data_IF_796054315810
#
_entry.id   IF_796054315810
#
_cell.length_a   1.000
_cell.length_b   1.000
_cell.length_c   1.000
_cell.angle_alpha   90.00
_cell.angle_beta   90.00
_cell.angle_gamma   90.00
#
_symmetry.space_group_name_H-M   'P 1'
#
loop_
_entity.id
_entity.type
_entity.pdbx_description
1 polymer ?
#
# COMPACT_ATOMS: atom_id res chain seq x y z
N UNK A 1 0.34 3.98 -14.20
CA UNK A 1 1.74 3.58 -13.53
C UNK A 1 2.73 4.51 -13.46
N UNK A 2 3.25 5.05 -12.47
CA UNK A 2 4.48 6.36 -12.56
C UNK A 2 5.52 5.40 -12.52
N UNK A 3 6.79 5.99 -12.61
CA UNK A 3 8.07 5.13 -13.11
C UNK A 3 8.48 5.40 -11.30
N UNK A 4 9.80 4.51 -10.95
CA UNK A 4 10.28 4.08 -9.94
C UNK A 4 9.21 3.49 -8.59
N UNK A 5 7.99 2.69 -8.89
CA UNK A 5 6.84 2.22 -7.95
C UNK A 5 7.64 1.25 -7.49
N UNK A 6 7.65 0.94 -6.16
CA UNK A 6 8.30 -0.34 -5.81
C UNK A 6 6.66 -1.20 -4.79
N UNK A 7 6.66 -2.40 -5.27
CA UNK A 7 5.53 -3.55 -4.82
C UNK A 7 6.34 -4.47 -3.92
N UNK A 8 5.57 -4.25 -2.81
CA UNK A 8 6.42 -4.98 -2.38
C UNK A 8 5.38 -6.71 -1.24
N UNK A 9 5.21 -7.60 -1.94
CA UNK A 9 4.23 -8.70 -2.10
C UNK A 9 4.80 -9.30 -0.65
N UNK A 10 6.06 -9.34 -0.38
CA UNK A 10 7.03 -10.19 1.01
C UNK A 10 7.88 -9.34 1.45
N UNK A 11 8.04 -10.13 3.15
CA UNK A 11 9.26 -9.39 3.67
C UNK A 11 9.86 -10.39 4.60
N UNK A 12 10.94 -10.06 5.02
CA UNK A 12 11.68 -11.16 5.67
C UNK A 12 11.01 -10.67 7.32
N UNK A 13 10.75 -12.10 7.92
CA UNK A 13 10.94 -11.72 9.58
C UNK A 13 9.27 -11.45 9.89
N UNK A 14 8.89 -12.03 11.17
CA UNK A 14 7.30 -11.82 11.38
C UNK A 14 7.59 -10.61 13.22
N UNK A 15 6.97 -9.89 12.81
CA UNK A 15 7.19 -9.18 13.95
C UNK A 15 5.55 -8.61 14.89
N UNK A 16 4.82 -9.53 14.80
CA UNK A 16 3.62 -9.41 14.93
C UNK A 16 2.87 -10.75 15.74
N UNK A 17 2.12 -11.04 16.39
CA UNK A 17 1.66 -12.28 17.21
C UNK A 17 2.74 -12.90 18.18
N UNK A 18 2.47 -14.44 18.12
CA UNK A 18 3.05 -15.22 19.53
C UNK A 18 4.49 -15.36 19.11
N UNK A 19 4.14 -16.05 17.31
CA UNK A 19 6.09 -16.34 17.05
C UNK A 19 6.28 -15.40 16.01
N UNK A 20 7.07 -14.27 17.19
CA UNK A 20 7.72 -13.23 16.27
C UNK A 20 9.26 -13.19 16.39
N UNK A 21 10.09 -13.00 15.08
CA UNK A 21 11.61 -12.68 14.99
C UNK A 21 11.94 -12.17 15.77
N UNK A 22 13.29 -12.60 16.34
CA UNK A 22 14.29 -11.59 16.90
C UNK A 22 15.01 -10.79 16.72
N UNK A 23 15.40 -9.19 16.83
CA UNK A 23 15.98 -8.28 15.75
C UNK A 23 17.15 -9.46 15.96
N UNK A 24 17.95 -9.50 16.41
CA UNK A 24 18.97 -10.40 16.70
C UNK A 24 19.03 -11.42 15.43
N UNK A 25 17.89 -11.96 15.02
CA UNK A 25 18.41 -12.89 14.38
C UNK A 25 18.64 -12.33 12.61
N UNK A 26 19.48 -12.36 11.91
CA UNK A 26 19.96 -11.95 10.53
C UNK A 26 18.74 -12.32 9.69
N UNK A 27 18.45 -11.13 9.01
CA UNK A 27 17.52 -11.19 7.90
C UNK A 27 17.50 -12.26 7.30
N UNK A 28 18.38 -12.98 6.96
CA UNK A 28 17.91 -14.15 5.92
C UNK A 28 17.66 -15.66 6.73
N UNK A 29 17.92 -15.49 7.77
CA UNK A 29 17.11 -16.84 9.16
C UNK A 29 16.11 -16.13 9.47
N UNK A 30 15.51 -15.34 8.85
CA UNK A 30 13.74 -15.10 9.82
C UNK A 30 12.85 -15.53 8.43
N UNK A 31 11.49 -16.01 9.18
CA UNK A 31 10.89 -16.34 8.84
C UNK A 31 10.00 -15.49 7.47
N UNK A 32 10.12 -16.04 5.88
CA UNK A 32 9.57 -15.50 5.05
C UNK A 32 8.28 -15.32 5.22
N UNK A 33 7.73 -13.91 4.96
CA UNK A 33 6.41 -13.66 5.15
C UNK A 33 6.07 -13.16 3.47
N UNK A 34 4.66 -13.69 3.01
CA UNK A 34 4.40 -13.76 1.47
C UNK A 34 2.92 -13.69 2.20
N UNK A 35 2.76 -11.90 1.59
CA UNK A 35 1.09 -11.35 1.48
C UNK A 35 0.86 -10.82 -0.20
N UNK A 36 0.31 -11.14 -1.10
CA UNK A 36 -0.37 -10.73 -2.11
C UNK A 36 -0.90 -9.01 -2.42
N UNK A 37 -0.16 -8.27 -2.82
CA UNK A 37 -0.80 -7.02 -3.17
C UNK A 37 -1.96 -7.60 -4.51
N UNK A 38 -3.70 -6.71 -3.67
CA UNK A 38 -4.22 -6.89 -5.00
C UNK A 38 -4.70 -5.64 -5.37
N UNK A 39 -4.82 -5.02 -6.30
CA UNK A 39 -4.76 -3.89 -7.42
C UNK A 39 -5.83 -4.43 -8.06
N UNK A 40 -7.20 -2.63 -7.56
CA UNK A 40 -8.48 -3.38 -8.76
C UNK A 40 -8.02 -2.34 -10.02
N UNK A 41 -9.16 -2.10 -11.13
CA UNK A 41 -9.14 -1.69 -12.02
C UNK A 41 -8.83 -0.16 -11.95
N UNK A 42 -8.46 0.37 -13.10
CA UNK A 42 -8.24 1.74 -13.02
C UNK A 42 -7.49 2.33 -11.83
N UNK A 43 -6.80 2.10 -11.09
CA UNK A 43 -6.24 2.28 -10.31
C UNK A 43 -4.50 3.18 -10.61
N UNK A 44 -4.40 4.18 -10.68
CA UNK A 44 -3.30 5.17 -10.44
C UNK A 44 -2.44 5.43 -9.70
N UNK A 45 -1.12 4.69 -9.21
CA UNK A 45 0.27 4.42 -8.55
C UNK A 45 1.07 5.77 -9.29
N UNK A 46 1.67 6.98 -8.67
CA UNK A 46 2.45 7.87 -8.89
C UNK A 46 3.91 7.86 -8.32
N UNK A 47 4.79 8.19 -9.36
CA UNK A 47 6.03 8.08 -9.20
C UNK A 47 6.78 8.10 -7.69
N UNK A 48 7.29 6.87 -7.26
CA UNK A 48 7.90 6.77 -6.19
C UNK A 48 7.26 5.97 -4.97
N UNK A 49 5.95 5.07 -5.30
CA UNK A 49 5.22 5.01 -4.18
C UNK A 49 5.78 3.76 -4.22
N UNK A 50 5.17 3.27 -2.74
CA UNK A 50 6.43 2.20 -2.12
C UNK A 50 4.77 1.52 -1.80
N UNK A 51 4.50 0.40 -1.82
CA UNK A 51 2.60 -0.50 -1.82
C UNK A 51 3.97 -1.59 -0.78
N UNK A 52 3.14 -1.96 0.27
CA UNK A 52 3.68 -2.90 1.12
C UNK A 52 2.27 -3.99 0.98
N UNK A 53 3.59 -5.49 1.51
CA UNK A 53 2.50 -6.68 1.60
C UNK A 53 1.41 -6.63 2.01
N UNK A 54 0.35 -7.33 1.30
CA UNK A 54 -1.06 -7.75 1.77
C UNK A 54 -1.82 -6.72 2.08
N UNK A 55 -1.56 -6.11 0.84
CA UNK A 55 -2.66 -4.37 0.75
C UNK A 55 -3.25 -4.18 -0.34
N UNK A 56 -4.76 -4.13 -0.33
CA UNK A 56 -5.53 -4.34 -1.05
C UNK A 56 -5.83 -3.11 -1.86
N UNK A 57 -6.07 -2.46 -2.83
CA UNK A 57 -6.13 -0.81 -3.16
C UNK A 57 -7.50 -1.23 -4.17
N UNK A 58 -8.26 -0.61 -3.92
CA UNK A 58 -9.73 -0.41 -4.57
C UNK A 58 -9.08 0.21 -5.84
N UNK A 59 -10.53 -0.20 -6.71
CA UNK A 59 -10.50 0.44 -7.73
C UNK A 59 -11.12 1.90 -8.07
N UNK A 60 -10.43 2.27 -8.84
CA UNK A 60 -10.38 3.88 -8.98
C UNK A 60 -9.84 4.67 -8.79
N UNK A 61 -8.82 4.42 -7.40
CA UNK A 61 -8.05 4.96 -6.09
C UNK A 61 -6.59 5.68 -6.81
N UNK A 62 -6.56 6.42 -6.17
CA UNK A 62 -5.10 7.19 -6.76
C UNK A 62 -4.05 7.06 -5.60
N UNK A 63 -3.05 6.77 -5.88
CA UNK A 63 -1.69 6.80 -4.97
C UNK A 63 -0.78 8.20 -5.35
N UNK A 64 -0.47 9.10 -4.43
CA UNK A 64 -0.17 10.55 -4.65
C UNK A 64 1.73 9.59 -4.92
N UNK A 65 2.30 10.81 -5.74
CA UNK A 65 3.74 10.23 -5.92
C UNK A 65 4.51 10.16 -4.15
N UNK A 66 5.65 9.28 -4.07
CA UNK A 66 6.33 9.41 -2.99
C UNK A 66 5.77 8.76 -1.53
N UNK A 67 4.43 7.94 -1.71
CA UNK A 67 3.06 7.88 -0.80
C UNK A 67 4.29 6.23 -0.31
N UNK A 68 3.86 5.60 1.10
CA UNK A 68 3.73 4.55 1.68
C UNK A 68 2.95 4.17 2.06
N UNK A 69 2.23 3.23 1.38
CA UNK A 69 0.76 2.66 1.38
C UNK A 69 1.05 1.21 2.26
N UNK A 70 0.66 1.70 3.69
CA UNK A 70 0.80 0.44 4.96
C UNK A 70 -0.98 -0.26 5.14
N UNK A 71 -1.52 0.02 4.89
CA UNK A 71 -3.18 -0.48 4.42
C UNK A 71 -3.91 -0.58 3.38
N UNK A 72 -5.20 -0.93 3.18
CA UNK A 72 -5.91 -1.27 2.59
C UNK A 72 -6.11 -0.03 2.18
N UNK A 73 -6.46 0.52 0.99
CA UNK A 73 -6.69 1.44 -0.05
C UNK A 73 -8.33 1.49 -0.52
N UNK A 74 -9.43 2.05 0.20
CA UNK A 74 -11.53 1.78 -0.40
C UNK A 74 -10.90 2.37 -2.13
N UNK A 75 -11.76 1.91 -2.56
CA UNK A 75 -12.11 2.22 -3.92
C UNK A 75 -12.46 3.51 -4.08
N UNK A 76 -12.24 4.19 -5.35
CA UNK A 76 -12.38 5.89 -5.59
C UNK A 76 -11.85 6.68 -4.51
N UNK A 77 -10.91 7.00 -3.41
CA UNK A 77 -9.99 8.15 -3.07
C UNK A 77 -8.63 8.46 -3.63
N UNK A 78 -8.48 9.17 -3.35
CA UNK A 78 -6.95 9.65 -2.94
C UNK A 78 -6.02 9.84 -2.19
N UNK A 79 -5.10 9.23 -1.83
CA UNK A 79 -3.98 8.72 -1.30
C UNK A 79 -2.81 9.38 -0.95
N UNK A 80 -2.30 9.63 0.26
CA UNK A 80 -1.09 9.77 0.16
C UNK A 80 -0.28 10.39 1.25
N UNK A 81 0.95 10.25 1.49
CA UNK A 81 1.66 10.75 2.57
C UNK A 81 2.46 9.37 3.29
N UNK A 82 3.83 9.70 4.45
CA UNK A 82 3.78 8.71 4.91
C UNK A 82 3.87 8.52 6.57
N UNK A 83 2.78 7.66 6.59
CA UNK A 83 2.19 6.63 5.81
C UNK A 83 0.86 7.31 5.37
N UNK A 84 0.67 6.64 3.97
CA UNK A 84 -0.36 7.22 3.17
C UNK A 84 -1.94 7.23 4.02
N UNK A 85 -2.29 8.52 3.95
CA UNK A 85 -3.89 8.57 4.55
C UNK A 85 -4.64 9.09 3.19
N UNK A 86 -5.93 8.93 3.53
CA UNK A 86 -7.14 9.47 2.17
C UNK A 86 -6.90 10.63 2.52
N UNK A 87 -6.78 11.75 1.07
CA UNK A 87 -6.88 12.89 1.01
C UNK A 87 -8.11 13.37 0.68
N UNK A 88 -8.33 12.65 -0.35
CA UNK A 88 -10.19 13.18 -1.04
C UNK A 88 -10.56 11.84 -1.30
N UNK A 89 -11.96 11.75 -1.22
CA UNK A 89 -13.16 10.96 -2.09
C UNK A 89 -13.75 11.58 -3.08
N UNK A 90 -14.06 9.99 -4.14
CA UNK A 90 -14.92 11.33 -5.22
C UNK A 90 -16.23 10.35 -5.14
N UNK A 91 -16.95 11.77 -4.86
CA UNK A 91 -18.38 11.73 -5.02
C UNK A 91 -19.08 11.61 -6.43
N UNK A 92 -19.28 10.52 -6.69
CA UNK A 92 -20.72 10.05 -8.00
C UNK A 92 -21.36 10.94 -8.19
N UNK A 93 -22.24 11.04 -7.29
CA UNK A 93 -23.40 12.11 -7.49
C UNK A 93 -22.82 13.27 -8.30
N UNK A 94 -22.40 14.12 -7.32
CA UNK A 94 -21.26 15.86 -7.69
C UNK A 94 -20.28 15.35 -8.71
N UNK A 95 -19.88 14.35 -9.46
CA UNK A 95 -18.94 14.10 -10.10
C UNK A 95 -17.57 14.32 -9.55
N UNK A 96 -16.59 14.95 -8.16
CA UNK A 96 -15.88 15.68 -8.40
C UNK A 96 -15.34 14.66 -7.07
N UNK A 97 -13.67 14.99 -6.74
CA UNK A 97 -13.29 14.71 -5.87
C UNK A 97 -13.36 15.51 -4.84
N UNK A 98 -13.49 15.13 -3.33
CA UNK A 98 -14.19 16.12 -1.85
C UNK A 98 -13.44 15.62 -1.02
N UNK A 99 -12.73 16.71 -0.58
CA UNK A 99 -12.45 16.30 0.67
C UNK A 99 -12.49 15.63 2.40
#
# INVERSE_FOLDING_TARGET
MGSKVLIIDNSHGIYAGEKQDSPETPPNERALSMKPIKIGDNVWIGEGAVIQQGVTIGAGSIIAANSVVTKDVPAQVIVGGIPAKIIKRYDCEKKQWMR
#
